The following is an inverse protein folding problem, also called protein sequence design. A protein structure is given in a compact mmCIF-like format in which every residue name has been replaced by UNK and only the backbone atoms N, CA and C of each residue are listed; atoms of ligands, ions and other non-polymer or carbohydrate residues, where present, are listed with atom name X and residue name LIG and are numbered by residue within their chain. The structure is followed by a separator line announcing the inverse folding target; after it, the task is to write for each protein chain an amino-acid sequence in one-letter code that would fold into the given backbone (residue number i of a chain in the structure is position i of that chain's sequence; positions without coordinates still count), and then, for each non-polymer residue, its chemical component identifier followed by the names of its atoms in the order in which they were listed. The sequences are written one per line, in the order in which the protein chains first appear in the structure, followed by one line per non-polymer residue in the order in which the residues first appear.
data_IF_655067469155
#
_entry.id   IF_655067469155
#
_cell.length_a   1.000
_cell.length_b   1.000
_cell.length_c   1.000
_cell.angle_alpha   90.00
_cell.angle_beta   90.00
_cell.angle_gamma   90.00
#
_symmetry.space_group_name_H-M   'P 1'
#
loop_
_entity.id
_entity.type
_entity.pdbx_description
1 polymer ?
#
# COMPACT_ATOMS: atom_id res chain seq x y z
N UNK A 1 29.66 -9.93 7.56
CA UNK A 1 28.85 -9.90 6.67
C UNK A 1 29.01 -9.56 4.96
N UNK A 2 28.85 -10.71 4.19
CA UNK A 2 29.52 -10.74 3.08
C UNK A 2 28.92 -10.54 2.06
N UNK A 3 29.42 -9.88 0.77
CA UNK A 3 29.12 -9.61 -0.54
C UNK A 3 27.97 -10.32 -1.06
N UNK A 4 27.64 -11.61 -0.72
CA UNK A 4 26.44 -12.24 -0.59
C UNK A 4 25.51 -11.79 -0.19
N UNK A 5 25.28 -11.24 0.94
CA UNK A 5 24.09 -10.71 2.04
C UNK A 5 22.85 -10.15 1.13
N UNK A 6 21.79 -10.64 1.10
CA UNK A 6 20.79 -9.41 0.77
C UNK A 6 19.98 -9.11 1.40
N UNK A 7 20.16 -7.55 2.04
CA UNK A 7 18.96 -6.56 2.76
C UNK A 7 17.93 -6.49 2.09
N UNK A 8 16.42 -6.72 3.04
CA UNK A 8 15.68 -6.49 2.57
C UNK A 8 14.79 -5.42 3.73
N UNK A 9 14.83 -4.09 3.33
CA UNK A 9 14.22 -2.70 3.64
C UNK A 9 12.61 -2.94 3.75
N UNK A 10 12.14 -3.12 5.10
CA UNK A 10 10.18 -3.21 5.19
C UNK A 10 10.30 -4.35 5.36
N UNK A 11 9.48 -5.14 6.42
CA UNK A 11 8.77 -6.15 6.93
C UNK A 11 7.04 -6.35 6.94
N UNK A 12 6.81 -5.44 5.81
CA UNK A 12 5.41 -5.59 5.15
C UNK A 12 5.58 -7.19 4.64
N UNK A 13 4.31 -7.46 3.85
CA UNK A 13 3.94 -9.01 2.94
C UNK A 13 4.98 -9.02 1.78
N UNK A 14 5.41 -8.04 0.93
CA UNK A 14 6.13 -7.82 0.14
C UNK A 14 7.72 -8.54 0.51
N UNK A 15 8.48 -7.53 1.52
CA UNK A 15 8.95 -7.95 2.62
C UNK A 15 9.49 -9.80 2.85
N UNK A 16 8.45 -10.02 3.91
CA UNK A 16 8.01 -11.15 4.24
C UNK A 16 8.12 -12.37 3.32
N UNK A 17 7.31 -11.87 2.62
CA UNK A 17 7.42 -13.47 1.10
C UNK A 17 8.79 -13.31 0.57
N UNK A 18 9.63 -12.16 0.48
CA UNK A 18 10.98 -11.86 -0.62
C UNK A 18 12.01 -13.18 0.18
N UNK A 19 11.89 -12.56 1.60
CA UNK A 19 12.58 -13.38 2.92
C UNK A 19 12.28 -15.04 2.68
N UNK A 20 10.86 -15.46 2.70
CA UNK A 20 10.96 -16.40 2.99
C UNK A 20 10.73 -17.24 1.65
N UNK A 21 11.20 -16.86 0.35
CA UNK A 21 11.42 -17.34 -0.67
C UNK A 21 13.19 -17.69 -0.61
N UNK A 22 13.76 -16.09 -0.64
CA UNK A 22 15.26 -16.46 -0.16
C UNK A 22 15.61 -17.27 1.22
N UNK A 23 15.12 -17.27 2.17
CA UNK A 23 15.27 -18.57 3.07
C UNK A 23 14.97 -19.84 2.02
N UNK A 24 14.67 -20.18 1.67
CA UNK A 24 14.48 -21.68 1.21
C UNK A 24 15.19 -21.86 -0.18
N UNK A 25 16.37 -20.86 -0.33
CA UNK A 25 16.90 -21.14 -1.22
C UNK A 25 18.34 -21.13 -0.73
N UNK A 26 18.48 -20.97 0.88
CA UNK A 26 19.83 -20.59 1.67
C UNK A 26 20.29 -19.85 1.29
N UNK A 27 19.59 -18.13 0.56
CA UNK A 27 20.41 -17.18 0.48
C UNK A 27 20.14 -16.92 1.91
N UNK A 28 21.72 -15.99 2.36
CA UNK A 28 21.95 -15.02 3.57
C UNK A 28 21.33 -13.61 3.18
N UNK A 29 20.18 -13.44 3.97
CA UNK A 29 19.28 -12.41 4.04
C UNK A 29 18.75 -11.87 5.38
N UNK A 30 19.22 -10.22 5.68
CA UNK A 30 18.57 -9.48 6.14
C UNK A 30 17.52 -8.98 6.36
N UNK A 31 16.30 -8.79 7.23
CA UNK A 31 14.95 -8.37 7.18
C UNK A 31 15.06 -6.61 8.26
N UNK A 32 15.19 -5.81 7.99
CA UNK A 32 14.89 -4.31 8.71
C UNK A 32 13.36 -3.97 8.63
N UNK A 33 12.79 -3.43 9.96
CA UNK A 33 11.62 -2.93 10.17
C UNK A 33 10.73 -3.95 10.81
N UNK A 34 9.49 -3.16 11.15
CA UNK A 34 8.37 -3.55 12.43
C UNK A 34 7.93 -4.31 11.28
N UNK A 35 7.76 -5.86 11.71
CA UNK A 35 6.60 -6.33 10.92
C UNK A 35 5.11 -6.07 11.02
N UNK A 36 4.50 -5.69 9.62
CA UNK A 36 3.18 -5.03 9.37
C UNK A 36 3.28 -3.94 10.12
N UNK A 37 3.43 -3.18 10.67
CA UNK A 37 3.52 -1.53 11.48
C UNK A 37 2.47 -0.81 10.53
N UNK A 38 2.70 -0.44 9.38
CA UNK A 38 1.67 0.15 8.18
C UNK A 38 0.19 -0.66 9.11
N UNK A 39 0.04 -1.90 9.10
CA UNK A 39 -1.06 -2.49 9.13
C UNK A 39 -1.99 -2.36 10.82
N UNK A 40 -0.70 -2.71 11.59
CA UNK A 40 -1.09 -1.97 12.47
C UNK A 40 -1.50 -0.84 13.52
N UNK A 41 -1.13 -0.03 12.53
CA UNK A 41 -1.16 1.54 12.63
C UNK A 41 -2.65 1.92 12.30
N UNK A 42 -3.19 1.57 11.64
CA UNK A 42 -4.65 1.61 11.02
C UNK A 42 -5.65 1.50 12.23
N UNK A 43 -7.33 1.76 12.58
CA UNK A 43 -7.90 1.67 13.27
C UNK A 43 -8.26 0.89 12.58
N UNK A 44 -8.96 -0.02 13.90
CA UNK A 44 -8.74 -1.82 14.74
C UNK A 44 -10.36 -2.11 13.54
N UNK A 45 -11.15 -1.08 13.64
CA UNK A 45 -12.46 -1.25 13.42
C UNK A 45 -12.77 -1.03 11.35
N UNK A 46 -11.12 -1.06 11.19
CA UNK A 46 -11.64 -0.97 9.50
C UNK A 46 -11.53 -2.43 9.10
N UNK A 47 -12.52 -2.55 7.61
CA UNK A 47 -11.91 -3.63 6.75
C UNK A 47 -11.21 -3.48 5.36
N UNK A 48 -10.72 -4.86 5.25
CA UNK A 48 -9.93 -4.34 4.07
C UNK A 48 -10.67 -4.70 2.52
N UNK A 49 -10.91 -3.71 1.94
CA UNK A 49 -10.95 -3.76 0.23
C UNK A 49 -11.08 -5.24 -0.40
N UNK A 50 -9.66 -5.34 -0.42
CA UNK A 50 -9.24 -6.49 -0.76
C UNK A 50 -10.04 -8.10 -0.33
N UNK A 51 -10.50 -9.09 -1.07
CA UNK A 51 -11.17 -10.54 -1.18
C UNK A 51 -10.27 -11.21 0.11
N UNK A 52 -11.13 -12.22 0.13
CA UNK A 52 -10.26 -13.39 1.08
C UNK A 52 -9.29 -13.79 0.42
N UNK A 53 -9.25 -14.35 -1.36
CA UNK A 53 -8.55 -14.96 -2.00
C UNK A 53 -7.23 -14.13 -2.13
N UNK A 54 -7.59 -12.79 -2.26
CA UNK A 54 -6.21 -11.50 -2.33
C UNK A 54 -5.87 -10.97 -1.28
N UNK A 55 -5.82 -11.48 -0.05
CA UNK A 55 -4.64 -11.70 1.18
C UNK A 55 -3.53 -12.46 1.52
N UNK A 56 -3.52 -13.33 0.33
CA UNK A 56 -2.37 -13.93 0.76
C UNK A 56 -1.00 -13.25 0.74
N UNK A 57 -0.19 -13.77 2.13
CA UNK A 57 1.36 -13.12 1.76
C UNK A 57 1.70 -15.08 1.12
N UNK A 58 2.65 -14.60 0.53
CA UNK A 58 3.49 -15.37 -0.83
C UNK A 58 4.18 -16.23 -0.47
N UNK A 59 4.54 -17.46 0.03
CA UNK A 59 5.57 -18.94 0.47
C UNK A 59 5.82 -19.65 -0.34
N UNK A 60 6.68 -20.21 -0.55
CA UNK A 60 7.46 -20.71 -1.90
C UNK A 60 6.64 -22.33 -2.31
N UNK A 61 5.83 -22.58 -1.19
CA UNK A 61 4.70 -23.97 -1.40
C UNK A 61 3.07 -23.58 -1.46
N UNK A 62 3.21 -21.97 -1.11
CA UNK A 62 1.61 -21.84 -1.01
C UNK A 62 1.54 -22.63 0.35
N UNK A 63 1.86 -22.65 1.19
CA UNK A 63 1.14 -23.58 2.16
C UNK A 63 0.71 -22.81 3.40
N UNK A 64 0.75 -21.73 3.56
CA UNK A 64 0.66 -20.36 4.74
C UNK A 64 -0.76 -19.54 3.99
N UNK A 65 -1.48 -19.93 3.55
CA UNK A 65 -2.50 -19.46 3.24
C UNK A 65 -3.19 -18.78 4.12
N UNK A 66 -4.53 -17.81 3.51
CA UNK A 66 -5.28 -17.48 4.81
C UNK A 66 -6.62 -18.49 4.49
N UNK A 67 -6.33 -18.97 3.47
CA UNK A 67 -7.38 -20.44 3.62
C UNK A 67 -7.27 -21.19 4.68
N UNK A 68 -5.57 -21.66 4.92
CA UNK A 68 -5.02 -22.59 5.77
C UNK A 68 -5.17 -22.07 7.27
N UNK A 69 -4.83 -21.22 7.19
CA UNK A 69 -5.02 -20.31 8.67
C UNK A 69 -6.46 -20.53 8.74
N UNK A 70 -7.51 -19.72 8.22
CA UNK A 70 -9.01 -19.95 8.65
C UNK A 70 -9.10 -21.75 9.33
N UNK A 71 -8.47 -22.61 8.27
CA UNK A 71 -9.25 -23.64 8.41
C UNK A 71 -8.72 -24.40 9.75
N UNK A 72 -7.12 -24.08 10.10
CA UNK A 72 -6.56 -23.91 11.16
C UNK A 72 -7.48 -23.76 12.44
N UNK A 73 -8.08 -22.35 12.28
CA UNK A 73 -8.46 -21.40 13.52
C UNK A 73 -9.81 -21.51 13.32
N UNK A 74 -10.78 -22.38 12.53
CA UNK A 74 -11.71 -22.47 12.19
C UNK A 74 -12.86 -21.53 12.28
N UNK A 75 -12.06 -19.99 11.19
CA UNK A 75 -12.49 -18.66 11.15
C UNK A 75 -13.42 -19.49 9.66
N UNK A 76 -14.50 -18.33 9.82
CA UNK A 76 -15.54 -18.63 8.42
C UNK A 76 -15.12 -17.65 7.18
N UNK A 77 -14.66 -17.67 6.37
CA UNK A 77 -14.42 -16.77 5.05
C UNK A 77 -15.38 -15.56 5.45
N UNK A 78 -14.89 -14.37 5.44
CA UNK A 78 -15.52 -12.85 5.62
C UNK A 78 -15.47 -12.10 4.36
N UNK A 79 -16.37 -11.56 3.77
CA UNK A 79 -16.46 -10.31 2.97
C UNK A 79 -16.82 -9.34 3.17
N UNK A 80 -16.49 -8.06 3.36
CA UNK A 80 -15.36 -7.91 3.93
C UNK A 80 -14.44 -8.45 4.64
N UNK A 81 -13.15 -8.69 4.64
CA UNK A 81 -12.39 -9.01 5.45
C UNK A 81 -11.66 -8.09 6.71
N UNK A 82 -12.24 -8.82 8.28
CA UNK A 82 -11.36 -7.79 8.90
C UNK A 82 -10.38 -7.95 8.96
N UNK A 83 -10.05 -6.02 9.60
CA UNK A 83 -8.04 -5.86 9.35
C UNK A 83 -7.57 -6.81 10.62
N UNK A 84 -8.53 -6.86 11.92
CA UNK A 84 -7.85 -7.87 12.80
C UNK A 84 -8.00 -9.43 12.20
N UNK A 85 -8.24 -10.13 11.40
CA UNK A 85 -8.32 -11.41 10.71
C UNK A 85 -7.21 -11.17 9.97
N UNK A 86 -6.91 -10.44 9.27
CA UNK A 86 -5.61 -9.96 8.27
C UNK A 86 -4.15 -9.90 9.17
N UNK A 87 -4.58 -9.17 10.63
CA UNK A 87 -3.27 -9.16 11.13
C UNK A 87 -3.12 -10.47 12.18
N UNK A 88 -4.54 -11.62 12.50
CA UNK A 88 -4.07 -12.65 12.88
C UNK A 88 -3.64 -13.40 11.92
N UNK A 89 -3.97 -14.11 10.68
CA UNK A 89 -3.38 -14.69 9.86
C UNK A 89 -1.81 -13.83 9.55
N UNK A 90 -1.86 -12.91 9.16
CA UNK A 90 -0.04 -12.35 9.27
C UNK A 90 0.88 -12.76 10.53
N UNK A 91 0.39 -12.74 11.88
CA UNK A 91 1.01 -13.23 12.58
C UNK A 91 1.24 -14.69 12.67
N UNK A 92 0.20 -15.54 12.36
CA UNK A 92 0.46 -17.12 12.40
C UNK A 92 1.26 -17.33 11.28
N UNK A 93 1.45 -16.45 10.22
CA UNK A 93 2.34 -16.46 8.69
C UNK A 93 3.99 -16.63 9.24
N UNK A 94 4.06 -15.36 9.89
CA UNK A 94 5.35 -15.03 10.55
C UNK A 94 5.91 -16.08 11.48
N UNK A 95 4.98 -16.99 12.54
CA UNK A 95 5.15 -18.48 13.38
C UNK A 95 4.96 -19.44 12.31
N UNK A 96 5.10 -19.26 11.50
CA UNK A 96 5.18 -20.75 10.46
C UNK A 96 6.66 -20.55 9.53
N UNK A 97 6.82 -19.29 8.90
CA UNK A 97 7.74 -18.63 8.32
C UNK A 97 9.21 -19.02 8.92
N UNK A 98 8.92 -18.65 10.52
CA UNK A 98 10.46 -18.11 11.30
C UNK A 98 10.93 -17.50 10.51
N UNK A 99 10.96 -16.30 10.56
CA UNK A 99 12.15 -15.17 9.98
C UNK A 99 12.40 -14.78 11.32
N UNK A 100 14.17 -14.42 10.96
CA UNK A 100 14.43 -13.54 12.29
C UNK A 100 14.86 -12.33 11.55
N UNK A 101 13.62 -10.92 12.28
CA UNK A 101 13.31 -9.99 11.84
C UNK A 101 13.90 -8.77 13.03
N UNK A 102 14.83 -8.44 12.23
CA UNK A 102 15.57 -6.73 13.27
C UNK A 102 14.47 -5.94 12.89
N UNK A 103 13.64 -5.61 13.81
CA UNK A 103 12.92 -4.50 14.03
C UNK A 103 12.99 -3.01 13.96
N UNK A 104 14.51 -2.63 13.73
CA UNK A 104 15.05 -1.33 13.61
C UNK A 104 14.84 -1.15 12.07
N UNK A 105 14.62 0.41 11.85
CA UNK A 105 14.36 1.18 10.81
C UNK A 105 15.63 1.69 10.11
N UNK A 106 15.85 1.48 9.17
CA UNK A 106 16.85 1.93 8.17
C UNK A 106 16.69 3.33 7.94
N UNK A 107 18.15 3.66 8.67
CA UNK A 107 18.17 5.49 8.41
C UNK A 107 18.97 5.63 6.97
N UNK A 108 19.55 5.01 6.90
CA UNK A 108 20.75 5.50 5.87
C UNK A 108 20.83 4.26 4.64
N UNK A 109 20.71 4.67 3.41
CA UNK A 109 21.13 2.99 2.63
C UNK A 109 22.03 4.03 1.60
N UNK A 110 23.37 3.73 1.32
CA UNK A 110 24.50 4.52 0.25
C UNK A 110 24.85 3.04 -0.35
N UNK A 111 25.46 3.95 -1.73
CA UNK A 111 26.28 2.92 -2.59
C UNK A 111 27.44 2.49 -1.97
N UNK A 112 27.96 1.15 -1.47
CA UNK A 112 29.98 1.08 -1.15
C UNK A 112 30.22 0.30 -2.06
N UNK A 113 31.51 0.70 -3.11
CA UNK A 113 31.75 0.00 -3.83
C UNK A 113 30.78 -0.25 -5.10
N UNK A 114 31.01 -1.85 -5.17
CA UNK A 114 30.03 -2.59 -5.87
C UNK A 114 28.97 -2.92 -4.80
N UNK A 115 28.89 -2.81 -3.90
CA UNK A 115 27.48 -3.23 -2.94
C UNK A 115 27.14 -2.10 -2.71
N UNK A 116 26.28 -2.23 -0.80
CA UNK A 116 25.41 -1.41 -0.53
C UNK A 116 26.27 -1.18 1.64
N UNK A 117 26.67 0.18 1.95
CA UNK A 117 26.34 0.24 2.89
C UNK A 117 24.91 0.55 3.69
N UNK A 118 24.17 0.32 5.16
CA UNK A 118 22.72 0.57 4.86
C UNK A 118 23.15 0.95 6.68
N UNK A 119 23.07 2.15 7.06
CA UNK A 119 23.06 2.94 8.45
C UNK A 119 21.77 2.43 9.03
N UNK A 120 21.56 2.06 10.64
CA UNK A 120 20.37 1.47 11.41
C UNK A 120 19.98 2.62 11.87
N UNK A 121 18.53 3.15 12.56
CA UNK A 121 18.42 4.19 13.82
C UNK A 121 19.36 4.47 14.41
N UNK A 122 19.32 3.01 15.26
CA UNK A 122 20.28 2.57 16.46
C UNK A 122 21.76 2.81 16.20
N UNK A 123 22.42 3.05 15.05
CA UNK A 123 23.62 3.58 14.43
C UNK A 123 24.72 2.80 14.53
N UNK A 124 23.95 0.90 14.33
CA UNK A 124 24.29 -0.10 13.68
C UNK A 124 24.36 0.15 12.02
N UNK A 125 25.64 -0.52 11.84
CA UNK A 125 25.78 -0.47 10.15
C UNK A 125 26.16 -2.07 9.62
N UNK A 126 25.52 -1.92 8.43
CA UNK A 126 25.90 -3.35 7.51
C UNK A 126 25.90 -2.85 6.07
N UNK A 127 27.06 -4.23 6.06
CA UNK A 127 27.24 -3.75 4.69
C UNK A 127 26.29 -4.81 3.33
N UNK A 128 25.94 -4.81 2.13
CA UNK A 128 25.18 -5.59 1.79
C UNK A 128 25.65 -5.66 0.03
N UNK A 129 25.42 -6.97 -0.34
CA UNK A 129 25.68 -7.45 -1.59
C UNK A 129 24.35 -6.95 -2.63
N UNK A 130 23.29 -6.85 -1.98
CA UNK A 130 21.95 -6.82 -2.70
C UNK A 130 21.19 -6.26 -1.46
N UNK A 131 20.35 -5.33 -2.21
CA UNK A 131 19.10 -4.82 -1.14
C UNK A 131 17.66 -4.46 -2.39
N UNK A 132 16.66 -5.10 -1.48
CA UNK A 132 15.26 -4.99 -1.60
C UNK A 132 14.55 -3.69 -0.85
N UNK A 133 13.62 -3.08 -1.77
CA UNK A 133 13.32 -1.86 -1.35
C UNK A 133 11.66 -2.82 -1.44
N UNK A 134 11.39 -2.94 -0.11
CA UNK A 134 9.76 -3.16 -0.11
C UNK A 134 8.90 -2.56 1.24
N UNK A 135 9.07 -0.73 0.99
CA UNK A 135 8.86 -0.59 2.32
C UNK A 135 7.25 -0.10 1.83
N UNK A 136 6.89 -0.31 1.22
CA UNK A 136 5.32 -0.34 0.91
C UNK A 136 4.54 1.16 0.58
N UNK A 137 3.11 1.39 1.04
CA UNK A 137 3.12 2.75 0.34
C UNK A 137 3.00 3.80 1.75
N UNK A 138 3.86 3.31 2.98
CA UNK A 138 3.94 4.47 3.91
C UNK A 138 4.40 5.60 3.87
N UNK A 139 5.34 5.65 3.09
CA UNK A 139 6.46 6.99 2.46
C UNK A 139 5.79 7.81 1.43
N UNK A 140 4.73 7.39 1.14
CA UNK A 140 4.17 8.22 -0.18
C UNK A 140 2.52 8.79 0.00
N UNK A 141 2.74 9.11 0.99
CA UNK A 141 0.93 10.14 1.49
C UNK A 141 1.06 11.45 0.42
N UNK A 142 0.13 11.50 -0.44
CA UNK A 142 -0.32 12.13 -1.51
C UNK A 142 -1.05 13.48 -0.86
N UNK A 143 -0.32 14.44 -1.09
CA UNK A 143 -0.21 15.58 0.17
C UNK A 143 -1.24 16.39 -0.88
N UNK A 144 -1.79 17.06 -1.31
CA UNK A 144 -2.81 18.43 -2.06
C UNK A 144 -1.72 19.91 -1.91
N UNK A 145 -1.76 20.35 -3.13
CA UNK A 145 -1.16 21.26 -2.87
C UNK A 145 -1.74 23.04 -1.75
N UNK A 146 -2.63 22.61 -1.59
CA UNK A 146 -3.74 23.74 -0.30
C UNK A 146 -3.16 22.93 1.30
N UNK A 147 -2.62 21.88 0.95
CA UNK A 147 -2.59 21.44 2.67
C UNK A 147 -1.11 21.51 2.75
N UNK A 148 0.19 21.73 1.63
CA UNK A 148 1.50 21.45 2.00
C UNK A 148 1.80 22.36 3.36
N UNK A 149 1.02 23.60 3.16
CA UNK A 149 1.69 25.08 4.41
C UNK A 149 1.34 24.98 5.23
N UNK A 150 0.17 23.70 5.40
CA UNK A 150 -0.37 23.88 7.11
C UNK A 150 -0.20 23.60 7.70
N UNK A 151 -0.38 23.75 9.09
CA UNK A 151 0.31 23.19 10.53
C UNK A 151 -0.43 21.45 10.55
N UNK A 152 0.52 20.63 10.91
CA UNK A 152 0.11 19.33 10.94
C UNK A 152 -1.04 19.46 12.18
N UNK A 153 -1.06 20.04 12.99
CA UNK A 153 -2.00 20.30 14.24
C UNK A 153 -3.45 20.46 13.56
N UNK A 154 -3.70 20.91 12.44
CA UNK A 154 -5.28 21.28 11.44
C UNK A 154 -5.03 20.11 10.18
N UNK A 155 -4.00 19.62 9.86
CA UNK A 155 -4.37 18.71 8.63
C UNK A 155 -3.31 17.48 8.67
N UNK A 156 -3.92 16.89 8.39
CA UNK A 156 -3.33 14.89 8.22
C UNK A 156 -3.69 14.10 7.43
N UNK A 157 -2.76 13.19 7.34
CA UNK A 157 -2.93 11.99 6.53
C UNK A 157 -4.23 10.81 7.11
N UNK A 158 -4.82 10.31 6.45
CA UNK A 158 -5.88 9.02 6.70
C UNK A 158 -4.72 8.39 7.05
N UNK A 159 -3.28 7.78 7.12
CA UNK A 159 -2.79 6.87 7.83
C UNK A 159 -1.89 7.21 8.92
N UNK A 160 -1.82 8.80 9.22
CA UNK A 160 -1.63 9.17 10.56
C UNK A 160 -2.25 8.82 11.83
N UNK A 161 -3.26 8.16 12.34
CA UNK A 161 -4.86 8.09 12.57
C UNK A 161 -4.89 6.56 12.65
N UNK A 162 -4.84 5.99 14.13
CA UNK A 162 -4.85 4.16 14.97
C UNK A 162 -6.30 4.82 15.14
N UNK A 163 -7.00 5.76 15.43
CA UNK A 163 -8.66 6.44 16.27
C UNK A 163 -8.93 7.42 15.65
N UNK A 164 -10.14 7.54 15.85
CA UNK A 164 -10.50 8.95 15.98
C UNK A 164 -11.25 9.77 16.59
N UNK A 165 -10.83 9.30 18.39
CA UNK A 165 -11.60 9.72 19.30
C UNK A 165 -11.20 11.10 19.55
N UNK A 166 -9.47 11.50 19.32
CA UNK A 166 -9.73 12.99 19.51
C UNK A 166 -10.47 14.23 18.53
N UNK A 167 -11.52 13.55 17.83
CA UNK A 167 -11.81 14.49 17.06
C UNK A 167 -14.11 14.68 17.32
N UNK A 168 -13.84 14.10 18.39
CA UNK A 168 -15.24 13.98 18.89
C UNK A 168 -15.50 15.36 18.98
N UNK A 169 -16.65 15.86 18.73
CA UNK A 169 -17.48 17.07 19.29
C UNK A 169 -16.82 18.13 17.83
N UNK A 170 -15.76 18.19 16.97
CA UNK A 170 -14.95 18.91 16.12
C UNK A 170 -15.86 19.05 14.78
N UNK A 171 -15.54 20.02 13.94
CA UNK A 171 -15.73 19.78 12.45
C UNK A 171 -14.65 19.17 11.87
N UNK A 172 -14.94 18.61 10.95
CA UNK A 172 -13.51 17.64 10.51
C UNK A 172 -14.46 17.59 8.83
N UNK A 173 -13.21 18.19 7.88
CA UNK A 173 -13.82 17.57 6.63
C UNK A 173 -12.58 16.27 6.00
N UNK A 174 -12.82 15.98 5.38
CA UNK A 174 -12.54 14.54 4.82
C UNK A 174 -12.11 14.83 3.40
N UNK A 175 -11.00 14.87 2.79
CA UNK A 175 -11.08 15.39 1.38
C UNK A 175 -10.23 14.08 0.95
N UNK A 176 -10.87 13.42 -0.42
CA UNK A 176 -10.92 12.20 -0.84
C UNK A 176 -12.37 11.64 -2.03
N UNK A 177 -12.28 11.10 -2.06
CA UNK A 177 -12.96 9.63 -3.03
C UNK A 177 -13.28 8.56 -2.91
N UNK A 178 -12.23 7.88 -2.59
CA UNK A 178 -11.53 6.74 -2.31
C UNK A 178 -12.02 5.79 -1.25
N UNK A 179 -11.71 4.69 -0.85
CA UNK A 179 -11.96 3.29 0.37
C UNK A 179 -11.73 4.45 1.33
N UNK A 180 -10.12 4.83 1.81
CA UNK A 180 -9.96 5.33 2.67
C UNK A 180 -10.55 6.54 3.02
N UNK A 181 -10.77 7.27 2.40
CA UNK A 181 -11.53 8.74 2.58
C UNK A 181 -12.97 8.24 3.44
N UNK A 182 -13.64 7.18 2.77
CA UNK A 182 -14.88 7.24 2.85
C UNK A 182 -14.87 6.23 4.39
N UNK A 183 -14.02 5.70 4.55
CA UNK A 183 -13.93 4.79 5.75
C UNK A 183 -13.40 5.52 7.17
N UNK A 184 -12.86 6.51 6.90
CA UNK A 184 -12.06 7.68 7.69
C UNK A 184 -13.30 8.43 8.25
N UNK A 185 -14.05 9.09 7.08
CA UNK A 185 -15.27 9.73 7.29
C UNK A 185 -16.54 9.22 8.22
N UNK A 186 -16.53 7.65 8.10
CA UNK A 186 -17.60 7.12 8.59
C UNK A 186 -16.79 6.54 10.11
N UNK A 187 -15.94 6.32 10.53
CA UNK A 187 -15.38 6.22 11.89
C UNK A 187 -15.19 7.48 12.56
N UNK A 188 -14.55 8.70 11.90
CA UNK A 188 -14.53 10.07 12.59
C UNK A 188 -16.65 10.02 12.73
N UNK A 189 -17.54 9.67 11.97
CA UNK A 189 -18.74 10.50 12.00
C UNK A 189 -18.96 9.16 13.73
N UNK A 190 -18.45 7.80 13.38
CA UNK A 190 -18.95 6.89 14.43
C UNK A 190 -18.13 7.26 15.81
N UNK A 191 -17.61 8.25 16.03
CA UNK A 191 -16.41 8.67 16.99
C UNK A 191 -16.94 10.34 17.48
N UNK A 192 -17.93 10.60 17.17
CA UNK A 192 -18.83 12.05 17.00
C UNK A 192 -18.54 12.81 16.92
N UNK A 193 -17.97 13.20 15.40
CA UNK A 193 -17.33 14.38 15.10
C UNK A 193 -18.60 14.34 13.79
N UNK A 194 -18.67 16.03 13.56
CA UNK A 194 -19.41 16.47 12.66
C UNK A 194 -18.57 16.51 11.31
N UNK A 195 -19.15 15.59 10.35
CA UNK A 195 -17.92 14.82 9.19
C UNK A 195 -18.74 15.49 7.82
N UNK A 196 -17.92 16.38 7.23
CA UNK A 196 -18.35 16.62 5.81
C UNK A 196 -17.15 15.87 4.73
N UNK A 197 -17.23 15.09 4.21
CA UNK A 197 -16.69 14.40 2.71
C UNK A 197 -16.68 15.00 1.82
N UNK A 198 -15.48 15.69 1.31
CA UNK A 198 -15.26 16.57 -0.44
C UNK A 198 -14.53 15.62 -1.27
N UNK A 199 -14.76 15.88 -2.42
CA UNK A 199 -13.84 14.62 -3.41
C UNK A 199 -14.36 15.29 -4.42
N UNK A 200 -13.14 15.87 -5.25
CA UNK A 200 -13.08 16.29 -6.77
C UNK A 200 -13.61 15.97 -8.15
N UNK A 201 -14.30 14.63 -7.96
CA UNK A 201 -15.53 14.07 -8.92
C UNK A 201 -16.45 12.99 -8.42
N UNK A 202 -16.89 12.36 -8.96
CA UNK A 202 -18.01 11.71 -8.73
C UNK A 202 -17.51 10.56 -7.61
N UNK A 203 -18.40 9.94 -6.49
CA UNK A 203 -18.47 8.91 -6.43
C UNK A 203 -18.64 7.93 -6.98
N UNK A 204 -17.61 6.97 -7.15
CA UNK A 204 -17.96 5.51 -7.58
C UNK A 204 -18.02 4.40 -6.83
N UNK A 205 -19.45 3.68 -6.52
CA UNK A 205 -19.47 2.43 -5.68
C UNK A 205 -19.27 1.47 -6.85
N UNK A 206 -18.29 0.40 -6.16
CA UNK A 206 -18.04 -0.76 -6.84
C UNK A 206 -19.24 -1.03 -7.01
N UNK A 207 -19.43 -1.97 -8.67
CA UNK A 207 -20.55 -2.41 -9.38
C UNK A 207 -19.93 -3.72 -9.55
N UNK A 208 -19.91 -4.67 -9.20
CA UNK A 208 -19.59 -5.88 -9.57
C UNK A 208 -20.68 -6.87 -9.93
N UNK A 209 -21.85 -6.65 -11.45
CA UNK A 209 -22.71 -7.25 -11.56
C UNK A 209 -21.97 -8.11 -11.75
N UNK A 210 -20.98 -8.65 -12.61
CA UNK A 210 -20.54 -9.63 -12.55
C UNK A 210 -20.01 -10.82 -11.48
N UNK A 211 -20.00 -9.87 -10.34
CA UNK A 211 -20.12 -11.04 -9.13
C UNK A 211 -20.82 -11.79 -8.66
N UNK A 212 -22.47 -11.35 -8.75
CA UNK A 212 -22.95 -12.30 -8.70
C UNK A 212 -23.38 -13.63 -9.21
N UNK A 213 -22.22 -14.11 -10.09
CA UNK A 213 -22.28 -15.44 -10.78
C UNK A 213 -21.65 -16.11 -9.52
N UNK A 214 -22.01 -16.78 -8.84
CA UNK A 214 -20.87 -17.91 -8.35
C UNK A 214 -20.28 -19.05 -8.82
N UNK A 215 -19.11 -19.92 -8.60
CA UNK A 215 -18.42 -21.29 -8.63
C UNK A 215 -17.47 -20.94 -10.18
N UNK A 216 -18.05 -21.93 -11.18
CA UNK A 216 -16.89 -21.38 -12.11
C UNK A 216 -17.00 -21.05 -13.03
N UNK A 217 -18.07 -20.08 -13.33
CA UNK A 217 -18.30 -18.93 -14.26
C UNK A 217 -17.89 -17.42 -13.59
N UNK A 218 -18.06 -17.00 -12.18
CA UNK A 218 -16.97 -16.14 -11.78
C UNK A 218 -15.23 -16.53 -12.14
N UNK A 219 -14.68 -17.70 -11.63
CA UNK A 219 -13.45 -18.19 -12.46
C UNK A 219 -13.15 -17.82 -13.65
N UNK A 220 -13.90 -17.76 -14.68
CA UNK A 220 -13.87 -17.13 -16.09
C UNK A 220 -13.07 -15.69 -15.99
N UNK A 221 -14.37 -15.15 -15.57
CA UNK A 221 -14.02 -13.54 -15.64
C UNK A 221 -13.37 -13.07 -14.90
N UNK A 222 -12.70 -13.98 -13.68
CA UNK A 222 -11.98 -12.96 -12.61
C UNK A 222 -11.36 -14.06 -11.70
N UNK A 223 -9.60 -13.63 -11.93
CA UNK A 223 -8.58 -14.92 -11.42
C UNK A 223 -8.78 -14.37 -9.77
N UNK A 224 -8.21 -15.30 -9.33
CA UNK A 224 -8.28 -15.18 -7.40
C UNK A 224 -7.61 -14.09 -7.13
N UNK A 225 -6.62 -13.42 -7.88
CA UNK A 225 -6.69 -11.93 -7.23
C UNK A 225 -7.06 -10.97 -7.46
N UNK A 226 -8.29 -11.18 -8.14
CA UNK A 226 -9.44 -10.28 -7.53
C UNK A 226 -9.15 -8.64 -8.08
N UNK A 227 -8.32 -8.08 -8.72
CA UNK A 227 -7.67 -6.76 -8.87
C UNK A 227 -8.25 -6.39 -10.42
N UNK A 228 -8.67 -5.27 -10.33
CA UNK A 228 -9.27 -4.52 -11.50
C UNK A 228 -10.61 -5.40 -12.31
N UNK A 229 -11.65 -4.15 -13.58
CA UNK A 229 -12.04 -5.32 -14.07
C UNK A 229 -12.73 -6.29 -14.82
N UNK A 230 -13.52 -7.05 -15.13
CA UNK A 230 -13.54 -8.62 -15.75
C UNK A 230 -12.57 -8.46 -17.05
N UNK A 231 -11.79 -9.23 -17.13
CA UNK A 231 -11.03 -9.99 -18.22
C UNK A 231 -9.57 -9.22 -18.34
N UNK A 232 -10.08 -7.86 -17.97
CA UNK A 232 -8.26 -7.22 -17.66
C UNK A 232 -7.24 -7.94 -16.88
N UNK A 233 -8.74 -8.00 -15.49
CA UNK A 233 -7.95 -8.22 -13.99
C UNK A 233 -7.05 -10.18 -14.27
N UNK A 234 -7.35 -10.99 -15.43
CA UNK A 234 -6.12 -12.06 -15.94
C UNK A 234 -5.26 -11.09 -16.11
N UNK A 235 -4.74 -10.06 -16.90
CA UNK A 235 -3.63 -9.60 -17.38
C UNK A 235 -2.72 -9.34 -16.55
N UNK A 236 -3.83 -8.93 -15.54
CA UNK A 236 -2.87 -7.92 -14.24
C UNK A 236 -2.37 -8.89 -13.35
N UNK A 237 -3.31 -10.50 -13.39
CA UNK A 237 -2.62 -11.48 -12.53
C UNK A 237 -1.38 -11.87 -13.09
N UNK A 238 -0.78 -11.44 -13.71
CA UNK A 238 0.18 -11.94 -14.64
C UNK A 238 1.41 -10.95 -14.75
N UNK A 239 2.40 -10.35 -13.89
CA UNK A 239 2.98 -8.99 -13.63
C UNK A 239 3.96 -9.33 -15.06
N UNK A 240 4.59 -10.71 -15.40
CA UNK A 240 5.60 -10.66 -16.42
C UNK A 240 4.92 -10.66 -17.72
N UNK A 241 3.82 -10.99 -18.19
CA UNK A 241 3.13 -10.78 -19.24
C UNK A 241 2.40 -8.99 -19.16
N UNK A 242 1.94 -8.42 -17.99
CA UNK A 242 1.99 -6.79 -17.95
C UNK A 242 2.72 -6.32 -18.31
N UNK A 243 4.18 -6.36 -17.89
CA UNK A 243 5.34 -5.36 -17.94
C UNK A 243 5.79 -5.79 -19.90
N UNK A 244 5.32 -6.60 -20.84
CA UNK A 244 5.71 -6.82 -21.73
C UNK A 244 4.18 -5.56 -22.88
N UNK A 245 3.51 -4.94 -22.25
CA UNK A 245 3.01 -4.48 -22.75
C UNK A 245 2.76 -2.97 -23.11
N UNK A 246 2.68 -2.13 -24.05
CA UNK A 246 3.25 -0.44 -24.12
C UNK A 246 2.66 0.07 -23.21
N UNK A 247 3.70 1.56 -22.55
CA UNK A 247 3.47 2.09 -21.66
C UNK A 247 2.19 2.53 -21.52
N UNK A 248 1.41 2.99 -23.10
CA UNK A 248 0.07 4.08 -23.00
C UNK A 248 -0.79 3.11 -22.52
N UNK A 249 -0.69 1.64 -22.95
CA UNK A 249 -1.64 0.60 -22.44
C UNK A 249 -2.05 0.31 -21.20
N UNK A 250 -0.44 0.18 -20.43
CA UNK A 250 -0.17 -0.26 -18.89
C UNK A 250 -0.63 1.05 -18.19
N UNK A 251 -0.52 2.35 -18.79
CA UNK A 251 -1.29 3.34 -17.76
C UNK A 251 -3.23 3.70 -18.25
N UNK A 252 -3.25 3.07 -18.91
CA UNK A 252 -4.77 2.72 -19.20
C UNK A 252 -5.19 2.06 -18.44
N UNK A 253 -4.78 1.07 -18.36
CA UNK A 253 -5.21 -0.34 -17.12
C UNK A 253 -4.55 0.06 -15.77
N UNK A 254 -3.95 0.82 -15.22
CA UNK A 254 -3.55 1.27 -14.15
C UNK A 254 -4.51 1.87 -13.77
N UNK A 255 -4.98 3.32 -14.41
CA UNK A 255 -6.26 4.37 -14.14
C UNK A 255 -6.93 3.71 -13.81
N UNK A 256 -7.86 2.09 -14.28
CA UNK A 256 -9.19 1.70 -14.39
C UNK A 256 -8.80 0.89 -13.32
N UNK A 257 -8.23 -0.02 -12.81
CA UNK A 257 -7.65 -0.50 -11.60
C UNK A 257 -7.18 -0.11 -10.19
N UNK A 258 -6.90 1.40 -10.60
CA UNK A 258 -6.44 2.22 -9.00
C UNK A 258 -7.66 2.92 -9.16
N UNK A 259 -8.63 3.28 -9.54
CA UNK A 259 -9.26 4.64 -9.28
C UNK A 259 -10.20 4.42 -8.39
N UNK A 260 -10.22 5.98 -7.87
CA UNK A 260 -10.98 5.92 -6.57
C UNK A 260 -12.33 5.24 -6.84
N UNK A 261 -12.53 4.52 -5.49
CA UNK A 261 -14.05 3.89 -5.49
C UNK A 261 -13.82 3.39 -4.33
N UNK A 262 -15.77 3.26 -3.62
CA UNK A 262 -15.86 2.46 -2.29
C UNK A 262 -16.89 1.03 -2.51
N UNK A 263 -16.56 0.34 -1.46
CA UNK A 263 -16.67 -0.49 -1.81
C UNK A 263 -18.26 -0.71 -0.93
N UNK A 264 -19.47 -1.68 -2.01
CA UNK A 264 -20.76 -1.34 -1.33
C UNK A 264 -21.12 -1.68 -0.25
N UNK A 265 -20.08 -2.67 0.90
CA UNK A 265 -20.48 -2.76 2.07
C UNK A 265 -20.42 -1.17 3.45
N UNK A 266 -19.94 0.03 2.50
CA UNK A 266 -19.84 0.87 3.22
C UNK A 266 -20.92 1.84 2.96
N UNK A 267 -21.86 1.25 2.47
CA UNK A 267 -23.07 2.33 2.45
C UNK A 267 -23.43 2.59 3.77
N UNK A 268 -24.45 1.56 4.58
CA UNK A 268 -24.79 2.16 5.67
C UNK A 268 -24.05 2.70 6.74
N UNK A 269 -22.82 2.59 6.31
CA UNK A 269 -21.59 3.63 7.03
C UNK A 269 -22.01 5.09 7.08
N UNK A 270 -22.03 5.30 5.79
CA UNK A 270 -22.56 6.59 4.75
C UNK A 270 -23.41 7.14 4.69
N UNK A 271 -24.46 6.41 4.12
CA UNK A 271 -25.78 7.07 3.61
C UNK A 271 -26.41 7.69 4.47
N UNK A 272 -26.96 9.25 4.56
CA UNK A 272 -27.65 9.49 5.52
C UNK A 272 -26.83 10.07 6.86
N UNK A 273 -25.60 9.63 7.44
CA UNK A 273 -24.83 9.46 8.44
C UNK A 273 -24.19 10.80 8.44
N UNK A 274 -23.07 11.45 7.05
CA UNK A 274 -22.63 12.57 7.25
C UNK A 274 -23.17 13.18 5.64
N UNK A 275 -22.55 15.07 5.58
CA UNK A 275 -22.65 15.33 4.06
C UNK A 275 -21.49 15.12 3.24
N UNK A 276 -22.10 14.63 1.82
CA UNK A 276 -21.05 14.60 0.68
C UNK A 276 -21.20 15.52 -0.05
N UNK A 277 -19.72 15.87 -0.69
CA UNK A 277 -19.91 17.39 -1.27
C UNK A 277 -19.34 16.56 -2.65
N UNK A 278 -19.52 15.65 -3.97
CA UNK A 278 -18.33 15.47 -4.84
C UNK A 278 -18.60 16.32 -5.54
N UNK A 279 -17.61 16.35 -6.92
CA UNK A 279 -17.19 17.20 -7.64
C UNK A 279 -16.67 18.28 -7.28
N UNK A 280 -16.57 18.64 -6.34
CA UNK A 280 -15.79 19.80 -5.71
C UNK A 280 -14.59 19.37 -5.16
N UNK A 281 -13.63 20.45 -5.00
CA UNK A 281 -12.75 20.55 -4.45
C UNK A 281 -12.18 21.66 -3.46
N UNK A 282 -11.36 21.56 -2.56
CA UNK A 282 -10.47 22.81 -1.95
C UNK A 282 -9.61 23.48 -2.61
N UNK A 283 -10.24 24.26 -2.87
CA UNK A 283 -9.30 25.60 -3.77
C UNK A 283 -7.90 26.48 -2.95
N UNK A 284 -8.42 26.56 -1.29
CA UNK A 284 -7.66 27.33 -0.85
C UNK A 284 -8.01 27.23 0.82
N UNK A 285 -7.22 26.74 1.69
CA UNK A 285 -7.13 26.71 2.96
C UNK A 285 -6.62 27.59 3.72
N UNK A 286 -7.18 28.73 4.36
CA UNK A 286 -6.51 29.30 5.52
C UNK A 286 -6.54 29.10 6.98
N UNK A 287 -5.19 29.13 7.67
CA UNK A 287 -5.47 29.22 9.09
C UNK A 287 -5.97 30.49 9.64
N UNK A 288 -7.16 30.11 10.41
CA UNK A 288 -7.87 31.17 11.36
C UNK A 288 -7.70 30.79 13.03
N UNK A 289 -8.17 31.74 13.84
CA UNK A 289 -8.13 31.87 15.52
C UNK A 289 -9.14 30.14 15.69
N UNK A 290 -8.42 28.94 16.11
CA UNK A 290 -9.58 28.00 16.32
C UNK A 290 -9.71 27.22 15.30
N UNK A 291 -9.08 26.72 13.92
CA UNK A 291 -9.24 26.43 12.59
C UNK A 291 -8.89 26.48 11.63
N UNK A 292 -10.16 26.32 10.63
CA UNK A 292 -9.16 26.82 8.89
C UNK A 292 -10.64 27.41 8.60
N UNK A 293 -9.88 27.87 7.20
CA UNK A 293 -11.32 29.17 6.82
C UNK A 293 -11.01 27.60 5.26
N UNK A 294 -12.03 27.18 4.89
CA UNK A 294 -11.71 26.42 3.29
C UNK A 294 -12.79 27.38 2.01
N UNK A 295 -12.01 27.61 1.06
CA UNK A 295 -12.39 28.08 -0.27
C UNK A 295 -12.97 26.79 -1.22
N UNK A 296 -14.67 26.80 -1.94
CA UNK A 296 -14.37 25.53 -2.37
C UNK A 296 -14.48 25.95 -4.01
N UNK A 297 -14.41 25.02 -4.42
CA UNK A 297 -14.19 25.52 -6.38
C UNK A 297 -15.95 25.56 -6.78
N UNK A 298 -16.81 25.51 -5.99
CA UNK A 298 -17.98 25.78 -6.50
C UNK A 298 -18.69 27.38 -5.99
N UNK A 299 -17.61 27.76 -5.33
CA UNK A 299 -17.85 29.41 -4.44
C UNK A 299 -18.24 29.20 -3.18
N UNK A 300 -18.53 28.03 -2.49
CA UNK A 300 -18.84 27.69 -1.06
C UNK A 300 -17.54 28.21 -0.19
N UNK A 301 -18.01 28.66 1.12
CA UNK A 301 -16.59 28.42 2.08
C UNK A 301 -17.32 27.96 3.47
N UNK A 302 -15.84 27.09 3.99
CA UNK A 302 -16.52 26.48 5.00
C UNK A 302 -15.40 26.45 6.35
N UNK A 303 -15.85 26.80 7.85
CA UNK A 303 -15.17 26.64 8.24
C UNK A 303 -15.24 25.35 9.46
N UNK A 304 -14.07 25.16 9.65
CA UNK A 304 -13.46 23.27 10.36
C UNK A 304 -12.86 23.85 11.55
N UNK A 305 -12.28 22.73 12.14
CA UNK A 305 -11.43 22.16 12.66
C UNK A 305 -10.36 21.64 12.33
N UNK A 306 -10.29 20.55 11.65
CA UNK A 306 -9.51 19.76 11.04
C UNK A 306 -10.06 19.17 9.36
N UNK A 307 -8.67 18.80 8.82
CA UNK A 307 -8.47 18.13 7.64
C UNK A 307 -7.95 16.83 7.65
N UNK A 308 -9.11 15.75 7.32
CA UNK A 308 -8.69 14.82 7.19
C UNK A 308 -7.93 14.14 5.98
N UNK A 309 -6.82 14.01 5.22
CA UNK A 309 -6.86 13.99 3.90
C UNK A 309 -6.96 12.34 2.98
N UNK A 310 -7.60 11.77 2.76
CA UNK A 310 -7.94 10.53 2.37
C UNK A 310 -7.85 10.29 0.69
N UNK A 311 -6.42 10.94 0.33
CA UNK A 311 -6.29 11.27 -0.82
C UNK A 311 -5.41 10.23 -1.74
N UNK A 312 -4.90 9.47 -1.07
CA UNK A 312 -4.32 8.09 -1.37
C UNK A 312 -2.87 8.46 -1.20
N UNK A 313 -1.77 7.54 -2.13
CA UNK A 313 -0.56 6.98 -2.68
C UNK A 313 -0.22 7.53 -3.10
N UNK A 314 1.23 8.38 -3.81
CA UNK A 314 1.66 8.33 -5.13
C UNK A 314 3.24 8.08 -4.70
N UNK A 315 3.62 6.75 -5.07
CA UNK A 315 4.94 6.15 -5.05
C UNK A 315 5.71 6.94 -5.73
N UNK A 316 6.73 7.55 -5.39
CA UNK A 316 8.05 8.02 -6.12
C UNK A 316 9.76 7.71 -5.53
N UNK A 317 10.32 7.19 -6.10
CA UNK A 317 11.50 7.19 -5.75
C UNK A 317 12.32 8.72 -5.10
N UNK A 318 12.04 9.64 -5.37
CA UNK A 318 12.63 10.56 -4.82
C UNK A 318 11.87 11.08 -3.29
N UNK A 319 10.67 10.25 -3.00
CA UNK A 319 10.37 10.92 -1.20
C UNK A 319 11.24 9.56 -0.34
N UNK A 320 12.25 8.81 -1.08
CA UNK A 320 12.56 8.01 -0.63
C UNK A 320 14.00 8.66 0.57
N UNK A 321 14.02 8.94 1.61
CA UNK A 321 14.79 10.02 1.62
C UNK A 321 16.30 9.28 2.39
N UNK A 322 15.69 8.35 2.96
CA UNK A 322 16.92 7.40 3.72
C UNK A 322 17.86 6.89 2.25
N UNK A 323 17.71 7.18 1.19
CA UNK A 323 18.61 6.33 0.25
C UNK A 323 19.50 7.58 -0.22
N UNK A 324 20.55 8.04 0.22
CA UNK A 324 21.47 8.84 -0.42
C UNK A 324 21.18 9.38 -1.78
N UNK A 325 21.32 10.34 -2.06
CA UNK A 325 20.71 11.61 -2.79
C UNK A 325 22.12 10.89 -4.09
N UNK A 326 23.23 10.37 -4.23
CA UNK A 326 23.85 10.23 -5.08
C UNK A 326 23.63 9.04 -5.22
N UNK A 327 23.11 8.06 -4.86
CA UNK A 327 22.95 6.59 -5.07
C UNK A 327 21.43 6.71 -5.88
N UNK A 328 20.34 7.80 -5.16
CA UNK A 328 18.77 7.80 -5.58
C UNK A 328 18.83 8.25 -6.62
N UNK A 329 19.94 9.79 -7.62
CA UNK A 329 20.13 9.96 -8.73
C UNK A 329 20.20 9.18 -9.81
N UNK A 330 20.89 7.76 -9.16
CA UNK A 330 21.92 6.94 -10.66
C UNK A 330 20.35 5.59 -10.37
N UNK A 331 19.28 5.85 -10.48
CA UNK A 331 18.17 5.00 -10.30
C UNK A 331 17.44 5.61 -11.78
N UNK A 332 17.56 5.09 -12.61
CA UNK A 332 16.33 5.57 -13.75
C UNK A 332 15.30 5.08 -13.32
N UNK A 333 14.06 6.80 -13.56
CA UNK A 333 12.66 6.54 -13.36
C UNK A 333 11.95 7.02 -14.51
N UNK A 334 10.97 6.70 -13.81
CA UNK A 334 9.28 6.91 -15.45
C UNK A 334 8.28 7.26 -13.95
N UNK A 335 7.97 8.22 -14.96
CA UNK A 335 6.53 9.14 -13.60
C UNK A 335 6.96 8.97 -12.17
N UNK A 336 7.69 9.38 -11.79
CA UNK A 336 8.66 9.09 -10.58
C UNK A 336 8.80 7.67 -9.99
N UNK A 337 8.25 6.53 -11.08
CA UNK A 337 8.68 4.86 -10.49
C UNK A 337 9.89 4.00 -11.15
N UNK A 338 10.63 3.89 -10.50
CA UNK A 338 11.99 3.06 -10.55
C UNK A 338 12.09 2.22 -12.30
N UNK A 339 12.62 2.13 -13.17
CA UNK A 339 12.32 1.53 -14.22
C UNK A 339 13.25 -0.17 -13.58
N UNK A 340 12.21 -1.08 -13.41
CA UNK A 340 12.65 -2.48 -13.69
C UNK A 340 12.91 -3.35 -14.71
N UNK A 341 14.15 -4.43 -14.90
CA UNK A 341 14.14 -5.38 -15.40
C UNK A 341 13.17 -6.48 -14.90
N UNK A 342 13.46 -7.66 -15.52
CA UNK A 342 12.20 -9.24 -15.23
C UNK A 342 12.38 -9.34 -13.95
N UNK A 343 13.65 -9.47 -12.97
CA UNK A 343 14.06 -9.77 -11.68
C UNK A 343 13.60 -8.67 -10.96
N UNK A 344 13.03 -7.39 -10.71
CA UNK A 344 12.39 -6.40 -9.97
C UNK A 344 13.51 -5.31 -9.84
N UNK A 345 14.88 -5.75 -10.72
CA UNK A 345 16.40 -4.88 -10.26
C UNK A 345 16.65 -3.42 -11.21
N UNK A 346 16.72 -2.55 -10.52
CA UNK A 346 16.88 -1.08 -10.95
C UNK A 346 17.99 -0.84 -12.23
N UNK A 347 18.13 0.12 -12.18
CA UNK A 347 19.33 0.59 -13.16
C UNK A 347 20.41 0.50 -12.69
N UNK A 348 20.36 0.35 -10.80
CA UNK A 348 21.58 0.33 -10.29
C UNK A 348 22.16 -0.92 -9.84
N UNK A 349 22.76 -2.01 -10.35
CA UNK A 349 23.03 -3.41 -10.08
C UNK A 349 22.70 -3.71 -8.80
N UNK A 350 22.21 -4.89 -8.55
CA UNK A 350 21.43 -5.49 -7.16
C UNK A 350 20.49 -4.48 -6.41
N UNK A 351 20.27 -3.58 -6.89
CA UNK A 351 18.98 -2.90 -6.26
C UNK A 351 17.79 -2.86 -6.53
N UNK A 352 16.90 -3.84 -5.66
CA UNK A 352 15.88 -4.07 -6.15
C UNK A 352 14.52 -3.52 -5.61
N UNK A 353 13.41 -3.45 -6.14
CA UNK A 353 12.01 -2.65 -5.69
C UNK A 353 10.85 -3.56 -5.86
N UNK A 354 10.01 -3.68 -4.43
CA UNK A 354 8.95 -4.00 -5.09
C UNK A 354 7.84 -3.50 -4.23
N UNK A 355 6.63 -4.14 -4.78
CA UNK A 355 5.51 -3.32 -3.93
C UNK A 355 5.10 -2.32 -4.58
N UNK A 356 4.66 -1.51 -4.20
CA UNK A 356 3.81 -0.26 -4.71
C UNK A 356 4.63 0.79 -5.82
N UNK A 357 6.20 0.88 -5.61
CA UNK A 357 7.12 1.33 -6.27
C UNK A 357 7.52 0.46 -7.98
N UNK A 358 6.97 -1.50 -7.63
CA UNK A 358 7.22 -2.22 -8.60
C UNK A 358 5.71 -1.85 -10.11
N UNK A 359 4.59 -1.33 -9.28
CA UNK A 359 3.53 -1.06 -9.85
C UNK A 359 3.22 -0.71 -11.29
N UNK A 360 4.23 0.25 -11.85
CA UNK A 360 4.51 1.21 -12.87
C UNK A 360 4.71 0.05 -14.15
N UNK A 361 6.18 -0.68 -13.48
CA UNK A 361 6.47 -1.74 -14.19
C UNK A 361 5.52 -2.87 -14.76
N UNK A 362 4.93 -3.98 -13.23
CA UNK A 362 4.60 -5.06 -13.32
C UNK A 362 2.95 -4.83 -12.89
N UNK A 363 2.29 -3.98 -13.15
CA UNK A 363 0.91 -3.62 -12.97
C UNK A 363 0.48 -3.42 -11.28
N UNK A 364 -0.85 -2.83 -11.48
CA UNK A 364 -1.58 -2.09 -10.37
C UNK A 364 -1.80 -3.52 -9.19
N UNK A 365 -1.94 -5.08 -9.22
CA UNK A 365 -1.64 -6.29 -8.54
C UNK A 365 -0.24 -6.00 -7.61
N UNK A 366 0.43 -4.98 -8.10
CA UNK A 366 1.73 -5.43 -7.14
C UNK A 366 1.37 -3.64 -6.15
N UNK A 367 0.23 -3.16 -5.83
CA UNK A 367 -0.58 -2.43 -4.72
C UNK A 367 -0.97 -2.69 -3.71
N UNK A 368 -0.98 -4.79 -4.02
CA UNK A 368 -2.08 -5.67 -3.14
C UNK A 368 -1.21 -6.50 -2.37
N UNK A 369 -1.47 -6.97 -1.50
CA UNK A 369 -0.65 -8.41 -0.73
C UNK A 369 -0.66 -9.29 -1.90
N UNK A 370 -1.83 -9.95 -2.26
CA UNK A 370 -1.24 -10.94 -3.37
C UNK A 370 -0.53 -11.15 -4.47
N UNK A 371 0.43 -9.51 -4.88
CA UNK A 371 0.85 -9.11 -5.44
C UNK A 371 2.44 -9.57 -5.27
N UNK A 372 2.35 -10.06 -3.92
CA UNK A 372 4.18 -10.49 -2.95
C UNK A 372 4.54 -11.56 -3.77
N UNK A 373 3.55 -12.31 -4.54
CA UNK A 373 4.41 -13.75 -4.35
C UNK A 373 5.32 -13.51 -6.30
N UNK A 374 5.11 -12.51 -7.01
CA UNK A 374 5.93 -12.37 -8.29
C UNK A 374 7.55 -11.84 -7.78
N UNK A 375 7.34 -10.77 -7.18
CA UNK A 375 8.67 -10.18 -6.75
C UNK A 375 9.81 -11.33 -5.85
N UNK A 376 8.92 -11.73 -5.04
CA UNK A 376 9.89 -12.81 -4.08
C UNK A 376 10.07 -13.79 -4.83
N UNK A 377 9.26 -14.42 -6.03
CA UNK A 377 9.95 -16.03 -6.94
C UNK A 377 10.93 -15.52 -7.96
N UNK A 378 10.87 -14.22 -8.51
CA UNK A 378 11.48 -13.42 -9.97
C UNK A 378 13.31 -13.36 -8.97
N UNK A 379 13.12 -12.70 -7.38
CA UNK A 379 14.04 -11.98 -6.57
C UNK A 379 14.70 -13.94 -5.95
N UNK A 380 14.21 -14.56 -5.35
CA UNK A 380 14.86 -15.45 -5.09
C UNK A 380 15.74 -16.50 -5.83
N UNK A 381 15.14 -16.63 -7.15
CA UNK A 381 15.95 -17.19 -8.07
C UNK A 381 16.94 -16.36 -8.76
N UNK A 382 16.83 -15.37 -9.53
CA UNK A 382 17.96 -14.33 -10.01
C UNK A 382 19.43 -14.30 -8.51
N UNK A 383 18.77 -14.50 -7.67
CA UNK A 383 20.20 -14.52 -6.60
C UNK A 383 20.58 -15.64 -6.37
N UNK A 384 19.38 -17.05 -6.34
CA UNK A 384 20.31 -18.09 -6.26
C UNK A 384 20.99 -18.44 -7.53
N UNK A 385 20.42 -18.23 -8.50
CA UNK A 385 21.68 -18.58 -9.76
C UNK A 385 23.22 -17.92 -10.12
N UNK A 386 23.38 -17.05 -9.03
CA UNK A 386 24.63 -15.99 -8.66
C UNK A 386 24.81 -15.32 -10.12
N UNK A 387 23.57 -14.31 -10.34
CA UNK A 387 23.18 -13.70 -11.76
C UNK A 387 23.10 -12.49 -11.59
#
# INVERSE_FOLDING_TARGET
VTQETTVIIGAGPYGLAAATHLKAKNVPTLIFGKPLDFWKKMPPEMFLKSTWASLNIADPKNAYTLDAFGKKHQIVKQDPVALKTFLSYAQWYLEQVKLDIDQTFVKTLAQDGKGFHVELEDGRTVKAGRVLIATGVAPFPCIPDFAKNLPSTLVSHSQDHSDFLAFQGKKVVVVGRGQSAFESAALLCEAGAEVELIGRGPIVWIDRRLYRYTGFAKRIFYPPSDIGPAGISWLVAFPQVFRRISDQRRTSIDLRCVRPAVAPWLRSRVEGRFTTTPNTSIVEATEQAGGLDLKLSNGETRQVDHIVLGTGYQPEVETLTYIDPALRSQVQKYHGYPVLNEWFEASVPHLYFSGALAAYNFGPICRFVTGSGAPARQLARHVAAGL
#
